data_IF_010268198211
#
_entry.id   IF_010268198211
#
_cell.length_a   1.000
_cell.length_b   1.000
_cell.length_c   1.000
_cell.angle_alpha   90.00
_cell.angle_beta   90.00
_cell.angle_gamma   90.00
#
_symmetry.space_group_name_H-M   'P 1'
#
loop_
_entity.id
_entity.type
_entity.pdbx_description
1 polymer ?
#
# COMPACT_ATOMS: atom_id res chain seq x y z
N UNK A 1 -11.19 -39.32 15.25
CA UNK A 1 -11.50 -37.89 14.27
C UNK A 1 -10.38 -36.54 14.57
N UNK A 2 -9.91 -36.09 14.57
CA UNK A 2 -9.52 -33.99 14.51
C UNK A 2 -11.04 -33.40 13.84
N UNK A 3 -11.13 -32.48 14.94
CA UNK A 3 -12.26 -31.35 14.27
C UNK A 3 -11.57 -30.52 13.29
N UNK A 4 -12.54 -30.28 12.80
CA UNK A 4 -12.08 -29.24 11.34
C UNK A 4 -11.60 -27.80 12.28
N UNK A 5 -10.94 -27.31 11.23
CA UNK A 5 -10.34 -26.06 11.51
C UNK A 5 -11.02 -25.08 11.48
N UNK A 6 -11.06 -23.61 11.08
CA UNK A 6 -11.54 -22.90 10.86
C UNK A 6 -12.30 -22.12 10.06
N UNK A 7 -13.40 -22.64 9.64
CA UNK A 7 -14.13 -22.47 8.05
C UNK A 7 -13.47 -21.15 7.37
N UNK A 8 -13.75 -19.80 8.15
CA UNK A 8 -13.00 -18.24 7.72
C UNK A 8 -11.78 -18.29 6.97
N UNK A 9 -11.12 -19.58 7.88
CA UNK A 9 -9.75 -19.51 7.64
C UNK A 9 -9.34 -20.49 5.88
N UNK A 10 -10.49 -21.37 6.23
CA UNK A 10 -10.10 -22.38 4.40
C UNK A 10 -10.78 -21.20 3.40
N UNK A 11 -11.18 -20.60 3.27
CA UNK A 11 -11.32 -19.91 2.28
C UNK A 11 -10.89 -18.43 2.33
N UNK A 12 -9.85 -18.35 2.78
CA UNK A 12 -8.01 -17.10 2.47
C UNK A 12 -7.59 -17.71 1.67
N UNK A 13 -7.04 -17.30 0.34
CA UNK A 13 -6.41 -17.78 -0.59
C UNK A 13 -4.91 -16.87 0.11
N UNK A 14 -3.75 -17.59 -0.44
CA UNK A 14 -2.45 -17.56 -0.28
C UNK A 14 -2.53 -16.22 -1.69
N UNK A 15 -1.47 -14.85 -1.25
CA UNK A 15 -1.82 -13.92 -2.03
C UNK A 15 -1.20 -14.61 -3.87
N UNK A 16 -1.47 -14.42 -4.35
CA UNK A 16 -1.48 -14.89 -6.12
C UNK A 16 0.32 -13.97 -6.83
N UNK A 17 0.42 -13.01 -5.90
CA UNK A 17 1.76 -12.02 -5.96
C UNK A 17 2.79 -13.02 -5.32
N UNK A 18 2.90 -13.58 -4.46
CA UNK A 18 3.71 -14.61 -3.44
C UNK A 18 3.81 -15.77 -4.51
N UNK A 19 2.28 -16.52 -4.91
CA UNK A 19 2.65 -17.53 -5.71
C UNK A 19 3.53 -17.73 -7.16
N UNK A 20 2.91 -16.42 -7.59
CA UNK A 20 4.12 -15.71 -8.73
C UNK A 20 5.16 -16.16 -8.72
N UNK A 21 5.80 -14.16 -7.33
CA UNK A 21 7.02 -14.47 -7.17
C UNK A 21 7.79 -15.87 -7.23
N UNK A 22 7.25 -16.37 -6.27
CA UNK A 22 7.90 -17.97 -6.16
C UNK A 22 8.21 -18.63 -6.96
N UNK A 23 7.52 -19.18 -7.73
CA UNK A 23 6.90 -19.73 -9.25
C UNK A 23 8.56 -19.09 -10.29
N UNK A 24 8.58 -18.13 -9.97
CA UNK A 24 9.36 -17.64 -11.51
C UNK A 24 10.89 -16.90 -10.56
N UNK A 25 10.75 -16.87 -9.40
CA UNK A 25 11.87 -16.41 -8.36
C UNK A 25 13.17 -17.80 -8.47
N UNK A 26 12.88 -18.73 -8.97
CA UNK A 26 14.10 -19.95 -9.32
C UNK A 26 14.34 -19.65 -10.83
N UNK A 27 13.86 -18.75 -11.36
CA UNK A 27 14.53 -18.73 -13.18
C UNK A 27 16.02 -17.87 -12.43
N UNK A 28 17.17 -18.54 -13.17
CA UNK A 28 18.12 -17.84 -13.25
C UNK A 28 18.61 -16.79 -13.92
N UNK A 29 19.01 -15.50 -13.13
CA UNK A 29 19.35 -14.52 -13.65
C UNK A 29 18.08 -13.16 -13.49
N UNK A 30 16.90 -13.72 -13.46
CA UNK A 30 15.87 -13.10 -13.59
C UNK A 30 15.87 -11.78 -12.82
N UNK A 31 15.41 -10.87 -13.73
CA UNK A 31 15.13 -9.61 -13.33
C UNK A 31 14.01 -9.12 -12.31
N UNK A 32 13.99 -8.63 -11.16
CA UNK A 32 12.30 -8.90 -10.33
C UNK A 32 11.86 -8.12 -10.74
N UNK A 33 10.77 -7.47 -11.15
CA UNK A 33 9.35 -6.44 -12.00
C UNK A 33 8.95 -6.47 -11.02
N UNK A 34 8.62 -7.60 -10.09
CA UNK A 34 7.62 -7.63 -9.02
C UNK A 34 7.70 -6.88 -7.51
N UNK A 35 8.73 -6.46 -7.29
CA UNK A 35 8.77 -6.34 -5.77
C UNK A 35 8.03 -4.76 -5.43
N UNK A 36 7.30 -5.23 -4.11
CA UNK A 36 6.76 -3.53 -3.44
C UNK A 36 7.40 -2.94 -2.21
N UNK A 37 8.64 -2.80 -2.40
CA UNK A 37 10.15 -2.42 -1.56
C UNK A 37 10.49 -1.83 -2.36
N UNK A 38 11.20 -0.92 -1.96
CA UNK A 38 11.78 0.01 -2.28
C UNK A 38 13.36 -0.56 -2.64
N UNK A 39 14.11 -0.23 -3.84
CA UNK A 39 15.32 -0.73 -3.75
C UNK A 39 16.79 0.04 -3.36
N UNK A 40 16.08 0.94 -2.53
CA UNK A 40 17.26 2.02 -1.58
C UNK A 40 17.54 1.24 -0.47
N UNK A 41 18.96 1.79 0.21
CA UNK A 41 18.83 1.30 2.12
C UNK A 41 18.42 2.43 2.91
N UNK A 42 17.78 1.56 4.07
CA UNK A 42 17.16 2.54 4.87
C UNK A 42 18.49 3.68 5.50
N UNK A 43 18.64 5.01 5.55
CA UNK A 43 19.35 6.12 5.74
C UNK A 43 20.00 6.07 7.17
N UNK A 44 21.80 5.97 6.69
CA UNK A 44 22.60 5.72 7.79
C UNK A 44 22.28 6.08 9.09
N UNK A 45 21.71 7.44 9.24
CA UNK A 45 21.48 7.65 10.63
C UNK A 45 20.40 6.77 11.48
N UNK A 46 18.85 6.56 10.67
CA UNK A 46 18.17 5.08 11.04
C UNK A 46 18.74 4.34 11.66
N UNK A 47 19.76 3.64 10.67
CA UNK A 47 20.83 2.42 11.01
C UNK A 47 21.36 2.77 13.07
N UNK A 48 22.22 3.97 12.75
CA UNK A 48 22.92 4.17 13.75
C UNK A 48 22.03 4.36 14.82
N UNK A 49 21.28 4.97 14.34
CA UNK A 49 20.38 5.07 16.15
C UNK A 49 19.40 3.66 16.87
N UNK A 50 19.10 2.69 15.74
CA UNK A 50 19.15 1.53 16.07
C UNK A 50 19.87 0.26 16.39
N UNK A 51 20.89 0.92 15.99
CA UNK A 51 22.40 -0.17 16.98
C UNK A 51 22.69 0.72 17.97
N UNK A 52 22.43 1.61 18.36
CA UNK A 52 22.39 2.52 19.43
C UNK A 52 21.64 1.97 20.63
N UNK A 53 20.38 1.48 20.06
CA UNK A 53 19.18 1.26 20.53
C UNK A 53 19.30 0.04 21.37
N UNK A 54 20.29 -1.21 20.86
CA UNK A 54 20.60 -2.11 21.00
C UNK A 54 21.70 -2.29 22.08
N UNK A 55 22.70 -1.65 22.17
CA UNK A 55 24.01 -1.35 23.04
C UNK A 55 23.86 -0.90 24.48
N UNK A 56 22.53 -0.29 24.06
CA UNK A 56 22.14 1.04 25.37
C UNK A 56 20.91 -0.25 25.88
N UNK A 57 20.90 -1.65 25.70
CA UNK A 57 19.83 -2.62 26.02
C UNK A 57 18.05 -1.94 26.07
N UNK A 58 17.85 -1.79 24.63
CA UNK A 58 16.33 -0.85 24.64
C UNK A 58 15.72 -1.77 24.67
N UNK A 59 15.55 -3.28 25.07
CA UNK A 59 15.11 -4.50 24.21
C UNK A 59 14.09 -4.94 25.47
N UNK A 60 13.31 -4.50 25.84
CA UNK A 60 12.25 -4.73 26.44
C UNK A 60 11.00 -4.11 26.05
N UNK A 61 9.88 -4.59 26.99
CA UNK A 61 8.72 -3.99 25.94
C UNK A 61 8.49 -3.11 26.37
N UNK A 62 7.44 -2.04 25.17
CA UNK A 62 7.54 -0.83 25.28
C UNK A 62 5.90 -0.71 25.76
N UNK A 63 5.30 0.47 26.28
CA UNK A 63 3.87 0.81 25.93
C UNK A 63 3.19 0.16 24.76
N UNK A 64 1.79 -0.42 24.93
CA UNK A 64 0.77 -0.77 24.37
C UNK A 64 1.20 -0.33 23.29
N UNK A 65 0.84 1.11 22.69
CA UNK A 65 0.65 2.66 21.46
C UNK A 65 1.99 2.71 21.01
N UNK A 66 3.31 2.10 21.93
CA UNK A 66 4.37 2.52 21.56
C UNK A 66 4.85 3.25 22.57
N UNK A 67 6.31 3.84 22.23
CA UNK A 67 7.11 4.79 22.93
C UNK A 67 6.63 5.96 23.25
N UNK A 68 6.20 6.47 24.42
CA UNK A 68 5.80 8.29 23.29
C UNK A 68 6.59 9.33 22.88
N UNK A 69 7.91 9.47 23.30
CA UNK A 69 8.67 10.08 22.07
C UNK A 69 8.45 9.49 21.09
N UNK A 70 8.61 7.95 20.29
CA UNK A 70 8.51 7.79 19.22
C UNK A 70 6.84 8.62 18.26
N UNK A 71 5.95 8.35 19.51
CA UNK A 71 4.38 8.68 18.96
C UNK A 71 4.41 9.94 18.91
N UNK A 72 5.30 10.76 19.64
CA UNK A 72 5.38 12.54 19.58
C UNK A 72 5.95 12.74 18.20
N UNK A 73 6.97 12.22 17.73
CA UNK A 73 7.25 12.63 16.69
C UNK A 73 7.07 12.24 15.30
N UNK A 74 6.10 10.76 15.35
CA UNK A 74 5.62 10.47 14.16
C UNK A 74 4.46 11.65 14.45
N UNK A 75 3.81 11.96 15.20
CA UNK A 75 2.53 12.92 15.56
C UNK A 75 3.05 14.36 14.69
N UNK A 76 4.25 14.95 15.49
CA UNK A 76 4.99 15.80 14.56
C UNK A 76 5.15 16.06 13.29
N UNK A 77 5.53 15.07 12.86
CA UNK A 77 6.21 14.79 10.86
C UNK A 77 4.93 14.48 10.44
N UNK A 78 3.88 14.22 11.26
CA UNK A 78 2.79 14.11 10.35
C UNK A 78 2.22 15.49 9.79
N UNK A 79 2.00 15.96 11.22
CA UNK A 79 1.06 17.39 11.42
C UNK A 79 2.30 18.28 10.14
N UNK A 80 3.60 18.27 9.96
CA UNK A 80 4.23 19.13 9.69
C UNK A 80 4.02 18.79 7.63
N UNK A 81 4.10 17.49 7.79
CA UNK A 81 3.66 17.17 6.09
C UNK A 81 2.69 17.51 5.29
N UNK A 82 1.91 16.88 6.53
CA UNK A 82 0.29 16.98 5.67
C UNK A 82 -1.10 17.28 6.40
N UNK A 83 -0.77 18.37 7.46
CA UNK A 83 -1.52 19.54 8.24
C UNK A 83 -2.87 18.19 9.20
N UNK A 84 -1.96 16.90 9.30
CA UNK A 84 -2.73 16.04 10.32
C UNK A 84 -2.61 16.28 11.41
N UNK A 85 -3.44 16.22 12.35
CA UNK A 85 -3.27 17.23 13.91
C UNK A 85 -3.69 16.22 15.00
N UNK A 86 -2.97 15.34 15.24
CA UNK A 86 -3.72 14.26 16.35
C UNK A 86 -2.42 14.36 17.44
N UNK A 87 -3.47 13.53 18.46
CA UNK A 87 -2.55 13.95 20.14
C UNK A 87 -2.32 12.84 20.34
N UNK A 88 -0.12 12.71 20.20
CA UNK A 88 0.13 11.24 20.53
C UNK A 88 -0.07 10.87 22.09
N UNK A 89 -0.70 11.10 22.74
CA UNK A 89 -0.96 10.50 23.98
C UNK A 89 -2.46 9.42 23.53
N UNK A 90 -2.77 9.88 22.83
CA UNK A 90 -4.38 9.24 23.00
C UNK A 90 -4.80 8.38 21.53
N UNK A 91 -4.16 9.12 20.45
CA UNK A 91 -4.56 9.18 18.94
C UNK A 91 -3.56 8.91 18.16
N UNK A 92 -2.50 8.52 18.67
CA UNK A 92 -1.01 7.76 17.51
C UNK A 92 -1.14 6.07 18.37
N UNK A 93 -0.44 5.29 17.28
CA UNK A 93 -0.08 3.89 17.51
C UNK A 93 0.46 3.40 16.68
N UNK A 94 1.76 2.85 17.04
CA UNK A 94 2.97 2.58 16.51
C UNK A 94 2.94 0.84 16.00
N UNK A 95 2.41 0.54 14.62
CA UNK A 95 2.26 -0.90 15.08
C UNK A 95 3.43 -1.61 14.09
N UNK A 96 3.21 -3.15 14.10
CA UNK A 96 3.96 -4.29 13.29
C UNK A 96 3.76 -3.77 11.81
N UNK A 97 4.31 -2.55 10.98
CA UNK A 97 3.97 -2.26 9.73
C UNK A 97 2.67 -1.83 9.72
N UNK A 98 2.20 -1.43 8.39
CA UNK A 98 0.65 -0.96 8.12
C UNK A 98 -0.18 -1.97 7.41
N UNK A 99 0.24 -3.46 7.36
CA UNK A 99 -0.31 -4.26 7.72
C UNK A 99 -1.13 -5.25 8.66
N UNK A 100 -0.36 -4.68 10.31
CA UNK A 100 -1.11 -5.13 11.23
C UNK A 100 -1.97 -3.83 11.58
N UNK A 101 -1.71 -2.52 10.94
CA UNK A 101 -2.61 -1.37 11.22
C UNK A 101 -4.06 -1.87 10.64
N UNK A 102 -3.94 -2.02 8.94
CA UNK A 102 -5.17 -2.47 8.65
C UNK A 102 -6.24 -3.77 9.38
N UNK A 103 -5.48 -4.63 9.93
CA UNK A 103 -6.17 -5.45 10.24
C UNK A 103 -6.60 -5.19 11.89
N UNK A 104 -6.09 -4.01 12.62
CA UNK A 104 -6.47 -3.77 13.69
C UNK A 104 -7.87 -2.86 13.31
N UNK A 105 -7.12 -1.90 12.45
CA UNK A 105 -9.01 -0.89 12.16
C UNK A 105 -9.64 -1.71 11.40
N UNK A 106 -9.66 -2.84 10.41
CA UNK A 106 -10.84 -3.55 10.43
C UNK A 106 -11.44 -4.44 11.60
N UNK A 107 -10.58 -5.33 12.40
CA UNK A 107 -11.23 -5.74 13.77
C UNK A 107 -11.80 -4.88 14.41
N UNK A 108 -11.66 -3.32 14.58
CA UNK A 108 -12.18 -2.27 15.19
C UNK A 108 -13.37 -2.05 15.17
N UNK A 109 -13.48 -1.55 13.62
CA UNK A 109 -15.01 -1.15 13.40
C UNK A 109 -15.64 -1.91 13.17
N UNK A 110 -15.66 -2.96 12.17
CA UNK A 110 -16.32 -4.30 11.31
C UNK A 110 -17.12 -5.18 12.34
N UNK A 111 -18.77 -5.26 12.08
CA UNK A 111 -19.36 -6.91 12.72
C UNK A 111 -19.11 -7.51 11.79
N UNK A 112 -19.48 -8.55 12.07
CA UNK A 112 -20.34 -9.40 11.36
C UNK A 112 -21.60 -8.69 10.34
N UNK A 113 -21.49 -9.27 8.74
CA UNK A 113 -22.34 -8.78 7.81
C UNK A 113 -22.45 -7.34 7.89
N UNK A 114 -21.60 -6.61 7.80
CA UNK A 114 -20.81 -5.26 7.39
C UNK A 114 -20.82 -5.30 6.40
N UNK A 115 -21.11 -4.52 5.55
CA UNK A 115 -20.14 -4.10 4.10
C UNK A 115 -19.03 -2.88 4.24
N UNK A 116 -17.84 -3.37 2.99
CA UNK A 116 -16.62 -3.04 3.15
C UNK A 116 -16.29 -2.72 1.52
N UNK A 117 -16.56 -1.68 1.64
CA UNK A 117 -16.25 -0.91 -0.31
C UNK A 117 -14.55 -0.75 -0.31
N UNK A 118 -14.47 -1.42 -1.69
CA UNK A 118 -12.85 -1.52 -2.17
C UNK A 118 -12.27 -0.83 -3.90
N UNK A 119 -12.01 -0.27 -3.79
CA UNK A 119 -12.03 0.14 -5.56
C UNK A 119 -11.09 -1.09 -5.93
N UNK A 120 -11.25 -1.67 -7.22
CA UNK A 120 -10.87 -2.48 -8.10
C UNK A 120 -10.16 -1.72 -8.89
N UNK A 121 -8.58 -2.48 -9.48
CA UNK A 121 -7.93 -2.91 -8.48
C UNK A 121 -7.56 -3.06 -6.77
N UNK A 122 -7.23 -3.57 -6.08
CA UNK A 122 -6.90 -3.40 -5.09
C UNK A 122 -5.52 -3.95 -4.36
N UNK A 123 -5.10 -3.80 -3.19
CA UNK A 123 -4.06 -4.16 -2.57
C UNK A 123 -4.41 -5.78 -1.87
N UNK A 124 -4.13 -6.86 -1.97
CA UNK A 124 -4.67 -8.02 -1.48
C UNK A 124 -4.51 -8.10 -0.21
N UNK A 125 -3.82 -8.08 0.27
CA UNK A 125 -3.62 -7.13 1.71
C UNK A 125 -5.25 -6.84 2.65
N UNK A 126 -6.15 -6.17 2.34
CA UNK A 126 -7.16 -6.20 2.73
C UNK A 126 -8.34 -7.22 3.00
N UNK A 127 -8.18 -8.21 1.96
CA UNK A 127 -9.23 -9.08 1.83
C UNK A 127 -9.35 -10.00 3.04
N UNK A 128 -8.45 -10.70 3.35
CA UNK A 128 -8.14 -11.60 4.62
C UNK A 128 -8.72 -10.69 5.87
N UNK A 129 -8.61 -9.78 6.45
CA UNK A 129 -8.90 -9.21 7.62
C UNK A 129 -10.38 -8.94 7.38
N UNK A 130 -11.02 -8.27 5.89
CA UNK A 130 -11.96 -7.92 5.98
C UNK A 130 -13.02 -9.42 6.14
N UNK A 131 -12.36 -10.34 5.79
CA UNK A 131 -13.23 -11.82 5.60
C UNK A 131 -13.44 -12.47 6.98
N UNK A 132 -12.08 -12.04 7.52
CA UNK A 132 -11.93 -12.57 8.93
C UNK A 132 -13.02 -11.95 10.19
N UNK A 133 -13.00 -10.45 9.82
CA UNK A 133 -14.39 -10.09 10.36
C UNK A 133 -15.27 -10.39 10.12
N UNK A 134 -16.33 -11.47 9.05
CA UNK A 134 -17.30 -11.55 8.95
C UNK A 134 -18.19 -10.51 8.04
N UNK A 135 -17.27 -9.57 7.68
CA UNK A 135 -17.65 -8.68 6.31
C UNK A 135 -17.49 -8.85 5.13
N UNK A 136 -18.70 -8.31 4.31
CA UNK A 136 -18.58 -8.50 3.03
C UNK A 136 -18.10 -7.35 2.87
N UNK A 137 -17.19 -8.25 1.18
CA UNK A 137 -16.24 -6.85 0.66
C UNK A 137 -16.95 -6.44 -0.88
N UNK A 138 -17.46 -5.36 -1.29
CA UNK A 138 -18.24 -5.01 -2.36
C UNK A 138 -17.02 -4.30 -3.01
N UNK A 139 -16.41 -4.66 -4.20
CA UNK A 139 -15.78 -4.20 -4.96
C UNK A 139 -15.92 -3.57 -6.02
N UNK A 140 -15.70 -2.27 -6.15
CA UNK A 140 -16.14 -1.34 -7.16
C UNK A 140 -15.41 -1.05 -8.21
N UNK A 141 -15.83 -1.61 -9.35
CA UNK A 141 -15.25 -1.41 -10.72
C UNK A 141 -14.41 0.26 -11.29
N UNK A 142 -13.19 0.41 -10.59
CA UNK A 142 -12.36 2.15 -11.04
C UNK A 142 -12.39 1.93 -12.76
N UNK A 143 -11.84 0.64 -13.67
CA UNK A 143 -11.26 0.78 -14.64
C UNK A 143 -11.61 1.79 -15.52
N UNK A 144 -13.23 1.78 -15.41
CA UNK A 144 -13.82 3.41 -16.32
C UNK A 144 -14.13 4.59 -15.75
N UNK A 145 -13.13 4.63 -15.06
CA UNK A 145 -12.61 6.32 -13.99
C UNK A 145 -10.86 6.80 -13.77
N UNK A 146 -10.62 5.78 -14.54
CA UNK A 146 -8.86 5.97 -14.44
C UNK A 146 -8.53 5.43 -13.15
N UNK A 147 -9.16 3.84 -12.24
CA UNK A 147 -8.87 3.73 -11.05
C UNK A 147 -8.74 4.25 -10.09
N UNK A 148 -9.87 5.68 -10.16
CA UNK A 148 -10.13 6.32 -9.10
C UNK A 148 -11.21 6.43 -8.66
N UNK A 149 -11.75 6.49 -7.24
CA UNK A 149 -13.20 6.10 -6.77
C UNK A 149 -13.57 7.61 -6.73
N UNK A 150 -14.77 7.89 -7.40
CA UNK A 150 -15.84 9.17 -7.54
C UNK A 150 -16.99 9.16 -6.32
N UNK A 151 -17.08 10.62 -6.25
CA UNK A 151 -18.73 10.72 -5.79
C UNK A 151 -19.96 9.32 -6.09
N UNK A 152 -20.40 9.96 -7.38
CA UNK A 152 -20.94 9.10 -8.44
C UNK A 152 -21.19 7.85 -7.81
N UNK A 153 -19.54 6.91 -8.12
CA UNK A 153 -19.57 5.13 -7.60
C UNK A 153 -19.72 5.10 -6.55
N UNK A 154 -20.01 6.42 -5.44
CA UNK A 154 -20.81 5.86 -3.86
C UNK A 154 -22.12 6.01 -3.70
N UNK A 155 -22.19 6.87 -4.44
CA UNK A 155 -23.85 6.92 -4.50
C UNK A 155 -24.36 5.47 -5.58
N UNK A 156 -23.73 4.99 -5.96
CA UNK A 156 -24.27 3.60 -6.97
C UNK A 156 -23.90 1.83 -6.00
N UNK A 157 -22.68 2.15 -4.76
CA UNK A 157 -22.45 1.01 -4.12
C UNK A 157 -22.64 1.15 -2.51
N UNK A 158 -23.07 2.24 -2.15
CA UNK A 158 -23.36 2.27 -0.89
C UNK A 158 -24.43 1.88 -0.65
N UNK A 159 -24.58 1.00 0.51
CA UNK A 159 -26.02 0.62 1.26
C UNK A 159 -26.01 0.50 2.57
N UNK A 160 -27.40 0.30 3.07
CA UNK A 160 -27.57 0.52 4.61
C UNK A 160 -26.31 -0.31 5.48
N UNK A 161 -25.88 -1.37 4.46
CA UNK A 161 -24.91 -2.18 5.61
C UNK A 161 -23.39 -1.60 5.48
N UNK A 162 -23.17 -0.46 4.25
CA UNK A 162 -22.01 -0.25 4.16
C UNK A 162 -21.38 0.55 5.02
N UNK A 163 -20.92 -0.06 6.22
CA UNK A 163 -19.75 0.81 6.68
C UNK A 163 -18.28 1.25 6.83
N UNK A 164 -17.51 0.79 5.80
CA UNK A 164 -15.93 0.97 5.54
C UNK A 164 -16.09 1.34 4.55
N UNK A 165 -15.12 2.17 3.79
CA UNK A 165 -14.30 2.42 2.18
C UNK A 165 -12.97 2.46 2.25
N UNK A 166 -12.04 1.82 1.67
CA UNK A 166 -10.81 1.65 1.49
C UNK A 166 -10.17 2.48 0.91
N UNK A 167 -9.40 3.38 1.18
CA UNK A 167 -9.02 4.02 -0.20
C UNK A 167 -6.93 3.86 0.07
N UNK A 168 -6.53 2.97 -0.92
CA UNK A 168 -5.25 2.90 -1.02
C UNK A 168 -4.65 4.42 -2.21
N UNK A 169 -4.08 5.48 -1.21
CA UNK A 169 -3.32 6.91 -2.26
C UNK A 169 -2.32 7.37 -1.71
N UNK A 170 -0.95 7.31 -2.77
CA UNK A 170 -1.25 6.83 -3.99
C UNK A 170 -1.01 5.14 -3.92
N UNK A 171 -1.82 4.46 -4.71
CA UNK A 171 -2.80 2.98 -4.87
C UNK A 171 -1.31 2.23 -5.27
N UNK A 172 -1.49 1.29 -5.04
CA UNK A 172 -0.83 -0.19 -5.12
C UNK A 172 -2.06 -0.84 -5.58
N UNK A 173 -2.06 -1.13 -7.04
CA UNK A 173 -1.30 -1.51 -8.25
C UNK A 173 -0.70 -0.57 -9.31
N UNK A 174 -2.16 0.81 -8.86
CA UNK A 174 -2.05 1.37 -10.49
C UNK A 174 -1.10 3.04 -10.16
N UNK A 175 -0.51 3.01 -8.96
CA UNK A 175 -0.03 4.38 -8.98
C UNK A 175 -0.85 6.12 -8.80
N UNK A 176 -1.84 5.88 -8.89
CA UNK A 176 -2.94 6.77 -8.85
C UNK A 176 -2.93 7.42 -7.63
N UNK A 177 -3.39 8.36 -7.34
CA UNK A 177 -3.75 9.39 -6.23
C UNK A 177 -4.55 10.23 -6.64
N UNK A 178 -5.12 11.33 -5.56
CA UNK A 178 -6.39 12.14 -5.89
C UNK A 178 -5.22 13.96 -5.85
N UNK A 179 -5.58 14.62 -6.59
CA UNK A 179 -5.74 16.00 -6.28
C UNK A 179 -6.28 16.61 -4.71
N UNK A 180 -6.27 18.10 -4.64
CA UNK A 180 -6.53 18.33 -3.60
C UNK A 180 -7.82 18.82 -3.75
N UNK A 181 -8.68 18.92 -4.87
CA UNK A 181 -10.11 19.37 -5.23
C UNK A 181 -10.52 18.16 -5.36
N UNK A 182 -10.18 16.64 -5.82
CA UNK A 182 -10.68 15.56 -5.73
C UNK A 182 -10.95 14.87 -4.37
N UNK A 183 -10.02 15.05 -3.38
CA UNK A 183 -9.86 14.64 -2.09
C UNK A 183 -11.30 15.61 -1.39
N UNK A 184 -11.23 16.17 -1.93
CA UNK A 184 -11.89 17.37 -0.84
C UNK A 184 -13.31 17.16 -1.46
N UNK A 185 -13.62 17.02 -2.50
CA UNK A 185 -14.84 16.36 -3.12
C UNK A 185 -15.45 15.10 -2.45
N UNK A 186 -14.42 14.12 -2.67
CA UNK A 186 -14.96 12.78 -2.27
C UNK A 186 -14.66 12.47 -0.77
N UNK A 187 -13.93 13.57 0.20
CA UNK A 187 -14.22 13.39 1.70
C UNK A 187 -15.94 13.65 1.81
N UNK A 188 -16.04 14.93 1.49
CA UNK A 188 -17.14 15.66 1.63
C UNK A 188 -18.59 14.74 1.28
N UNK A 189 -18.12 13.61 -0.18
CA UNK A 189 -19.50 12.57 -0.43
C UNK A 189 -19.25 11.65 0.90
N UNK A 190 -18.39 11.33 1.36
CA UNK A 190 -18.04 9.80 2.49
C UNK A 190 -18.66 10.62 3.76
N UNK A 191 -18.28 12.17 4.38
CA UNK A 191 -18.87 12.82 4.86
C UNK A 191 -20.32 12.37 4.74
N UNK A 192 -21.12 12.83 3.79
CA UNK A 192 -22.42 12.90 3.56
C UNK A 192 -23.05 11.48 3.98
N UNK A 193 -22.72 10.33 3.36
CA UNK A 193 -22.68 8.85 4.17
C UNK A 193 -22.71 8.76 5.18
N UNK A 194 -21.87 8.91 5.98
CA UNK A 194 -21.08 8.46 7.38
C UNK A 194 -20.97 7.67 7.42
N UNK A 195 -19.89 6.92 6.59
CA UNK A 195 -19.05 5.83 6.61
C UNK A 195 -17.80 5.98 7.16
N UNK A 196 -17.42 4.78 7.87
CA UNK A 196 -15.57 5.04 8.15
C UNK A 196 -15.01 5.23 6.97
N UNK A 197 -13.95 6.00 6.90
CA UNK A 197 -12.52 5.90 5.59
C UNK A 197 -11.72 5.22 6.77
N UNK A 198 -10.75 4.04 5.65
CA UNK A 198 -9.90 4.08 5.72
C UNK A 198 -8.56 4.13 5.01
N UNK A 199 -8.30 5.48 5.17
CA UNK A 199 -7.15 5.79 4.54
C UNK A 199 -5.25 5.32 4.66
N UNK A 200 -5.17 4.32 3.42
CA UNK A 200 -3.78 3.58 3.12
C UNK A 200 -2.92 4.81 2.31
N UNK A 201 -2.12 5.89 3.31
CA UNK A 201 -1.37 6.52 2.75
C UNK A 201 0.03 5.75 2.77
N UNK A 202 0.32 4.77 2.75
CA UNK A 202 1.84 4.70 3.00
C UNK A 202 2.89 4.65 2.25
N UNK A 203 2.27 5.53 1.07
CA UNK A 203 2.85 6.13 -0.11
C UNK A 203 2.59 7.58 -0.26
N UNK A 204 2.39 8.04 0.57
CA UNK A 204 2.26 9.33 0.64
C UNK A 204 3.29 10.16 0.36
N UNK A 205 4.61 10.10 1.01
CA UNK A 205 5.89 10.43 0.35
C UNK A 205 6.10 10.30 -1.00
N UNK A 206 5.94 9.38 -1.74
CA UNK A 206 6.26 9.24 -3.47
C UNK A 206 5.35 9.38 -4.20
N UNK A 207 4.83 10.81 -4.14
CA UNK A 207 4.66 11.54 -5.42
C UNK A 207 4.58 12.10 -6.33
N UNK A 208 4.45 12.18 -7.37
CA UNK A 208 5.37 13.14 -8.39
C UNK A 208 4.85 14.00 -9.47
N UNK A 209 3.81 14.87 -8.98
CA UNK A 209 2.82 15.74 -9.21
C UNK A 209 2.86 16.91 -8.11
N UNK A 210 1.23 16.72 -7.98
CA UNK A 210 1.07 17.43 -6.51
C UNK A 210 1.57 16.74 -5.26
N UNK A 211 1.89 17.61 -4.20
CA UNK A 211 1.70 16.99 -2.74
C UNK A 211 0.91 16.17 -2.25
N UNK A 212 1.20 14.97 -1.86
CA UNK A 212 -0.34 14.09 -0.96
C UNK A 212 -0.98 15.17 -0.16
N UNK A 213 -2.46 14.90 -0.85
CA UNK A 213 -3.75 15.41 0.13
C UNK A 213 -4.13 14.62 0.93
N UNK A 214 -3.98 14.49 2.65
CA UNK A 214 -4.89 13.63 2.84
C UNK A 214 -6.27 14.01 3.14
N UNK A 215 -7.33 13.10 2.93
CA UNK A 215 -8.93 13.05 2.91
C UNK A 215 -9.30 13.17 4.37
N UNK A 216 -8.01 13.17 5.26
CA UNK A 216 -8.51 12.99 7.14
C UNK A 216 -8.40 14.42 7.51
N UNK A 217 -7.88 15.17 6.69
CA UNK A 217 -7.87 16.99 6.90
C UNK A 217 -9.20 17.46 6.95
N UNK A 218 -10.35 16.53 6.21
CA UNK A 218 -11.56 17.30 5.65
C UNK A 218 -12.69 16.31 6.78
N UNK A 219 -12.21 15.04 6.99
CA UNK A 219 -13.36 14.02 8.04
C UNK A 219 -12.70 13.38 8.87
N UNK A 220 -12.07 13.92 9.49
CA UNK A 220 -11.13 13.69 11.18
C UNK A 220 -11.63 12.36 11.82
N UNK A 221 -13.21 13.16 12.13
CA UNK A 221 -13.90 11.90 13.67
C UNK A 221 -14.14 10.79 12.62
N UNK A 222 -14.02 10.52 11.87
CA UNK A 222 -14.55 9.20 10.59
C UNK A 222 -12.83 8.25 9.71
N UNK A 223 -12.14 8.85 9.83
CA UNK A 223 -11.10 8.55 9.54
C UNK A 223 -10.03 8.22 10.05
N UNK A 224 -9.64 6.74 9.51
CA UNK A 224 -8.44 6.32 10.26
C UNK A 224 -7.08 5.76 9.07
N UNK A 225 -6.23 6.53 9.45
CA UNK A 225 -5.02 6.93 9.00
C UNK A 225 -4.06 5.90 8.70
N UNK A 226 -3.59 5.44 7.85
CA UNK A 226 -2.62 3.66 7.91
C UNK A 226 -1.00 5.01 7.12
N UNK A 227 -0.12 4.76 7.97
CA UNK A 227 1.18 4.91 7.15
C UNK A 227 2.21 4.15 7.81
N UNK A 228 3.32 4.54 7.61
CA UNK A 228 4.85 4.24 8.01
C UNK A 228 5.63 4.67 7.10
N UNK A 229 6.67 3.86 7.66
CA UNK A 229 8.19 4.07 7.16
C UNK A 229 8.65 2.93 6.03
N UNK A 230 7.87 2.44 5.43
CA UNK A 230 8.12 1.06 4.36
C UNK A 230 8.51 1.62 3.48
N UNK A 231 7.88 2.53 3.10
CA UNK A 231 8.28 3.53 1.49
C UNK A 231 8.66 4.56 1.73
N UNK A 232 9.01 5.46 3.04
CA UNK A 232 9.15 6.85 2.87
C UNK A 232 10.63 6.48 2.97
N UNK A 233 11.37 5.59 3.90
CA UNK A 233 12.63 5.70 4.54
C UNK A 233 13.21 4.66 4.02
N UNK A 234 12.54 3.27 3.40
CA UNK A 234 13.11 2.01 2.53
C UNK A 234 13.20 1.45 3.69
N UNK A 235 11.93 1.03 4.89
CA UNK A 235 11.64 0.51 6.20
C UNK A 235 11.25 -0.46 5.91
N UNK A 236 11.37 -1.46 5.12
CA UNK A 236 10.17 -2.47 4.89
C UNK A 236 10.44 -3.65 5.65
N UNK A 237 11.43 -4.24 6.11
CA UNK A 237 12.06 -5.22 6.71
C UNK A 237 12.05 -4.59 8.34
N UNK A 238 12.08 -3.67 8.45
CA UNK A 238 11.57 -2.94 10.06
C UNK A 238 10.73 -3.55 10.78
N UNK A 239 9.63 -3.12 9.72
CA UNK A 239 7.95 -3.27 10.26
C UNK A 239 7.91 -2.29 11.61
N UNK A 240 7.96 -1.14 10.91
CA UNK A 240 7.19 0.19 11.65
C UNK A 240 5.85 0.40 10.73
N UNK A 241 5.10 0.54 11.34
CA UNK A 241 3.53 1.41 11.27
C UNK A 241 2.98 2.36 12.06
N UNK A 242 2.34 3.72 11.65
CA UNK A 242 1.48 4.23 12.27
C UNK A 242 -0.03 4.24 11.53
N UNK A 243 -0.84 4.14 12.76
CA UNK A 243 -2.80 4.13 13.24
C UNK A 243 -2.53 5.54 13.62
N UNK A 244 -3.06 6.45 12.96
CA UNK A 244 -4.03 7.35 13.57
C UNK A 244 -5.55 7.68 13.10
N UNK A 245 -5.71 8.02 14.47
CA UNK A 245 -7.56 7.73 14.79
C UNK A 245 -7.66 9.04 15.30
N UNK A 246 -8.98 9.55 15.77
CA UNK A 246 -9.94 10.01 17.06
C UNK A 246 -9.80 8.96 18.16
N UNK A 247 -9.47 9.50 19.10
CA UNK A 247 -9.23 9.17 20.47
C UNK A 247 -10.75 7.92 20.40
N UNK A 248 -11.96 7.98 20.43
CA UNK A 248 -12.85 7.38 20.59
C UNK A 248 -12.97 5.95 19.62
N UNK A 249 -12.04 6.45 19.09
CA UNK A 249 -11.55 4.78 17.91
C UNK A 249 -10.20 4.38 18.41
N UNK A 250 -9.05 4.98 18.56
CA UNK A 250 -7.83 4.37 19.27
C UNK A 250 -7.81 3.67 20.52
N UNK A 251 -8.75 4.20 21.76
CA UNK A 251 -9.12 3.28 22.62
C UNK A 251 -9.43 1.80 22.93
N UNK A 252 -10.07 1.22 21.18
CA UNK A 252 -10.89 0.10 20.76
C UNK A 252 -9.41 -0.46 19.95
N UNK A 253 -9.10 -0.13 18.87
CA UNK A 253 -7.75 -0.17 18.99
C UNK A 253 -6.92 -1.34 19.52
N UNK A 254 -6.65 -0.32 20.39
CA UNK A 254 -5.30 -1.05 21.76
C UNK A 254 -5.69 -2.01 22.30
N UNK A 255 -7.86 -2.01 22.33
CA UNK A 255 -7.89 -3.78 23.00
C UNK A 255 -7.49 -4.60 22.49
N UNK A 256 -7.36 -4.27 20.78
CA UNK A 256 -6.94 -5.79 20.16
C UNK A 256 -5.36 -5.47 19.99
N UNK A 257 -4.91 -4.73 19.49
CA UNK A 257 -3.25 -4.73 19.62
C UNK A 257 -2.81 -5.70 21.10
N UNK A 258 -2.86 -5.02 22.26
CA UNK A 258 -2.50 -5.55 23.19
C UNK A 258 -2.29 -7.30 23.66
N UNK A 259 -3.88 -8.06 22.43
CA UNK A 259 -3.87 -9.66 22.80
C UNK A 259 -3.20 -9.91 21.49
N UNK A 260 -3.29 -9.20 20.42
CA UNK A 260 -2.20 -9.66 19.00
C UNK A 260 -1.16 -9.63 18.78
N UNK A 261 -0.12 -8.30 19.53
CA UNK A 261 1.16 -8.11 19.13
C UNK A 261 1.94 -7.72 20.80
N UNK A 262 0.67 -7.08 21.59
CA UNK A 262 1.99 -6.49 22.59
C UNK A 262 2.23 -5.14 22.48
N UNK A 263 3.57 -4.89 21.86
CA UNK A 263 3.51 -4.25 21.23
C UNK A 263 4.63 -4.25 20.04
N UNK A 264 4.64 -3.12 18.86
CA UNK A 264 5.88 -2.89 17.88
C UNK A 264 7.61 -3.21 18.65
N UNK A 265 8.38 -3.91 17.81
CA UNK A 265 9.70 -3.75 18.22
C UNK A 265 10.29 -2.73 19.01
N UNK A 266 11.20 -3.01 20.08
CA UNK A 266 11.34 -1.60 20.57
C UNK A 266 12.22 -1.15 19.90
N UNK A 267 13.32 -1.71 19.41
CA UNK A 267 14.58 -1.51 18.50
C UNK A 267 14.15 -0.49 17.46
N UNK A 268 13.33 -1.26 16.68
CA UNK A 268 12.60 -0.50 15.16
C UNK A 268 11.88 0.97 15.86
N UNK A 269 11.23 1.12 17.24
CA UNK A 269 10.78 2.20 17.70
C UNK A 269 11.57 3.83 17.47
N UNK A 270 13.12 2.75 18.11
CA UNK A 270 14.11 4.38 18.58
C UNK A 270 14.35 4.22 16.83
N UNK A 271 14.66 4.11 15.27
CA UNK A 271 14.95 3.75 14.43
C UNK A 271 13.96 4.44 13.59
N UNK A 272 12.33 4.64 14.17
CA UNK A 272 11.21 5.16 13.17
C UNK A 272 11.09 6.47 14.18
N UNK A 273 11.60 6.70 15.91
CA UNK A 273 11.53 8.50 16.17
C UNK A 273 12.70 8.97 15.55
N UNK A 274 13.96 8.55 15.43
CA UNK A 274 15.10 9.30 14.41
C UNK A 274 14.53 9.81 13.23
N UNK A 275 13.75 8.61 12.29
CA UNK A 275 13.55 8.33 10.49
C UNK A 275 12.27 9.74 11.01
N UNK A 276 11.42 9.85 12.23
CA UNK A 276 10.52 11.25 11.88
C UNK A 276 11.02 12.43 12.17
N UNK A 277 12.30 12.43 13.09
CA UNK A 277 12.86 13.41 14.09
C UNK A 277 13.16 14.76 12.70
N UNK A 278 14.90 13.54 12.33
CA UNK A 278 15.63 14.04 11.54
C UNK A 278 15.77 13.35 10.21
N UNK A 279 14.45 12.70 10.17
CA UNK A 279 14.57 11.74 8.12
C UNK A 279 13.28 12.82 7.35
N UNK A 280 13.11 14.07 7.84
CA UNK A 280 12.16 14.75 6.89
C UNK A 280 11.94 14.86 5.36
N UNK A 281 13.39 14.88 5.35
CA UNK A 281 13.57 14.93 3.74
C UNK A 281 14.19 13.42 2.95
N UNK A 282 14.41 12.43 3.76
CA UNK A 282 15.44 11.22 3.21
C UNK A 282 14.77 10.59 2.07
N UNK A 283 12.96 10.82 1.61
CA UNK A 283 12.29 10.35 1.01
C UNK A 283 12.45 10.95 -0.34
N UNK A 284 13.25 12.15 -0.29
CA UNK A 284 13.26 13.15 -1.37
C UNK A 284 13.96 12.61 -2.74
N UNK A 285 15.13 11.95 -2.35
CA UNK A 285 16.65 11.80 -3.34
C UNK A 285 15.74 10.51 -3.70
N UNK A 286 15.37 9.31 -3.00
CA UNK A 286 14.22 7.72 -3.67
C UNK A 286 13.20 8.45 -4.57
N UNK A 287 12.17 9.77 -3.86
CA UNK A 287 11.36 10.07 -4.96
C UNK A 287 11.76 10.60 -6.12
N UNK A 288 12.82 11.19 -6.22
CA UNK A 288 13.38 11.73 -7.69
C UNK A 288 13.93 10.44 -8.33
N UNK A 289 14.50 9.60 -7.99
CA UNK A 289 14.74 8.79 -8.73
C UNK A 289 13.81 8.02 -9.35
N UNK A 290 12.55 7.66 -8.35
CA UNK A 290 11.16 6.83 -9.49
C UNK A 290 10.99 7.79 -10.21
N UNK A 291 10.77 8.90 -10.33
CA UNK A 291 10.07 9.77 -11.21
C UNK A 291 10.90 9.69 -12.53
N UNK A 292 12.08 9.65 -12.09
CA UNK A 292 13.26 9.47 -13.23
C UNK A 292 12.85 8.13 -14.29
N UNK A 293 13.01 7.35 -13.06
CA UNK A 293 12.13 5.45 -13.93
C UNK A 293 11.30 5.68 -14.05
N UNK A 294 10.29 6.02 -13.95
CA UNK A 294 8.92 6.60 -14.43
C UNK A 294 8.85 7.24 -15.77
N UNK A 295 9.41 7.90 -15.96
CA UNK A 295 9.62 8.83 -17.16
C UNK A 295 10.53 8.34 -18.22
N UNK A 296 11.26 7.38 -18.06
CA UNK A 296 12.12 6.60 -18.53
C UNK A 296 11.20 5.48 -19.25
N UNK A 297 10.35 4.87 -18.15
CA UNK A 297 9.73 3.74 -18.87
C UNK A 297 8.31 3.42 -19.67
N UNK A 298 7.40 4.53 -19.44
CA UNK A 298 6.86 4.99 -19.61
C UNK A 298 6.12 5.23 -20.96
N UNK A 299 6.74 6.57 -21.70
CA UNK A 299 6.84 6.43 -23.02
C UNK A 299 7.21 4.96 -23.97
N UNK A 300 7.66 4.12 -23.26
CA UNK A 300 8.63 2.80 -23.93
C UNK A 300 7.25 1.80 -23.85
N UNK A 301 6.49 1.89 -22.72
CA UNK A 301 5.14 1.30 -22.69
C UNK A 301 4.24 1.43 -23.96
N UNK A 302 4.07 3.26 -23.91
CA UNK A 302 3.28 3.67 -25.07
C UNK A 302 3.89 3.33 -26.08
N UNK A 303 4.77 3.09 -26.42
CA UNK A 303 5.43 3.12 -28.05
C UNK A 303 5.17 1.64 -27.95
N UNK A 304 5.30 0.48 -27.69
CA UNK A 304 4.80 -0.76 -27.52
C UNK A 304 3.18 -1.44 -27.36
N UNK A 305 2.42 0.11 -27.48
CA UNK A 305 0.79 -0.56 -27.19
C UNK A 305 0.26 -0.48 -26.32
N UNK A 306 1.22 -0.75 -25.36
CA UNK A 306 0.15 -0.86 -23.97
C UNK A 306 -0.87 0.49 -23.91
N UNK A 307 -1.74 -0.09 -23.06
CA UNK A 307 -2.92 1.83 -22.33
C UNK A 307 -1.97 1.67 -21.18
N UNK A 308 -1.50 2.59 -20.86
CA UNK A 308 -1.06 2.92 -19.65
C UNK A 308 -1.50 4.63 -18.89
N UNK A 309 -2.23 4.63 -17.92
CA UNK A 309 -2.20 5.03 -17.18
C UNK A 309 -1.41 5.89 -16.11
N UNK A 310 -0.60 7.15 -16.20
CA UNK A 310 0.70 7.62 -15.79
C UNK A 310 0.48 7.34 -14.42
N UNK A 311 1.13 6.94 -13.65
CA UNK A 311 1.29 6.74 -12.15
C UNK A 311 1.78 8.14 -11.35
N UNK A 312 0.71 8.53 -10.73
CA UNK A 312 1.00 10.07 -10.27
C UNK A 312 1.73 9.73 -8.56
N UNK A 313 1.84 8.51 -7.93
CA UNK A 313 2.69 8.28 -6.90
C UNK A 313 2.93 6.79 -7.19
N UNK A 314 3.35 6.04 -5.74
CA UNK A 314 3.82 5.13 -5.53
C UNK A 314 5.37 4.21 -6.63
N UNK A 315 5.32 3.37 -6.91
CA UNK A 315 6.00 2.98 -7.76
C UNK A 315 5.82 1.77 -8.70
N UNK A 316 4.88 2.07 -9.43
CA UNK A 316 4.23 0.91 -9.73
C UNK A 316 3.31 1.28 -11.71
N UNK A 317 3.56 0.51 -12.30
CA UNK A 317 2.66 0.37 -13.74
C UNK A 317 1.73 -0.58 -13.31
N UNK A 318 0.16 -0.26 -13.95
CA UNK A 318 -0.77 -1.61 -14.02
C UNK A 318 -1.42 -0.60 -15.11
N UNK A 319 -0.78 -1.82 -16.49
CA UNK A 319 -0.89 -1.56 -18.02
C UNK A 319 -1.65 -2.70 -18.68
N UNK A 320 -2.73 -2.30 -19.53
CA UNK A 320 -3.52 -3.24 -19.94
C UNK A 320 -2.66 -3.65 -21.46
N UNK A 321 -2.33 -4.86 -21.36
CA UNK A 321 -2.52 -5.44 -22.80
C UNK A 321 -3.08 -5.01 -24.07
N UNK A 322 -2.15 -4.88 -25.23
CA UNK A 322 -2.96 -4.39 -26.72
C UNK A 322 -3.45 -5.72 -26.74
N UNK A 323 -4.93 -5.36 -27.45
CA UNK A 323 -5.53 -5.90 -28.26
C UNK A 323 -4.89 -7.13 -29.02
N UNK A 324 -4.08 -6.83 -30.06
CA UNK A 324 -3.76 -7.98 -31.13
C UNK A 324 -2.68 -8.93 -29.46
N UNK A 325 -2.52 -9.07 -28.85
CA UNK A 325 -2.37 -9.87 -27.18
C UNK A 325 -3.24 -10.75 -27.51
N UNK A 326 -3.27 -11.81 -27.58
CA UNK A 326 -4.27 -12.47 -27.21
C UNK A 326 -4.05 -13.53 -25.42
N UNK A 327 -2.99 -13.61 -25.14
CA UNK A 327 -2.63 -14.57 -24.21
C UNK A 327 -2.79 -13.60 -22.94
N UNK A 328 -4.16 -14.36 -21.87
CA UNK A 328 -4.09 -13.92 -20.35
C UNK A 328 -3.22 -13.05 -19.88
N UNK A 329 -3.38 -12.20 -19.01
CA UNK A 329 -1.85 -11.48 -17.84
C UNK A 329 -1.06 -12.39 -17.62
N UNK A 330 -1.63 -13.75 -16.58
CA UNK A 330 -0.94 -14.62 -15.96
C UNK A 330 0.12 -15.52 -17.14
N UNK A 331 -0.20 -15.75 -18.33
CA UNK A 331 0.44 -16.89 -19.47
C UNK A 331 1.56 -15.70 -19.77
N UNK A 332 0.98 -14.66 -20.34
CA UNK A 332 2.00 -13.67 -20.98
C UNK A 332 2.80 -13.14 -19.83
N UNK A 333 2.57 -13.17 -18.44
CA UNK A 333 4.01 -12.87 -17.37
C UNK A 333 4.91 -14.20 -17.47
N UNK A 334 4.63 -15.44 -17.37
CA UNK A 334 4.87 -16.47 -16.81
C UNK A 334 5.93 -16.34 -18.32
N UNK A 335 5.26 -16.22 -19.56
CA UNK A 335 6.31 -16.75 -20.75
C UNK A 335 7.56 -15.69 -20.58
N UNK A 336 7.28 -14.26 -20.20
CA UNK A 336 7.95 -13.35 -20.35
C UNK A 336 9.28 -13.41 -18.99
N UNK A 337 8.67 -14.22 -18.16
CA UNK A 337 9.41 -14.19 -17.03
C UNK A 337 10.73 -15.85 -17.80
N UNK A 338 10.12 -16.62 -18.01
CA UNK A 338 10.89 -18.15 -19.08
C UNK A 338 11.69 -17.81 -19.81
N UNK A 339 11.07 -17.15 -20.63
CA UNK A 339 11.75 -17.05 -22.01
C UNK A 339 12.74 -15.46 -22.20
N UNK A 340 12.35 -14.70 -21.10
CA UNK A 340 13.47 -13.49 -21.44
C UNK A 340 13.71 -13.30 -19.73
N UNK A 341 13.62 -13.85 -19.02
CA UNK A 341 14.05 -13.55 -17.55
C UNK A 341 13.73 -12.58 -16.53
N UNK A 342 12.35 -12.06 -17.37
CA UNK A 342 12.15 -10.67 -16.37
C UNK A 342 10.73 -10.98 -16.24
N UNK A 343 10.44 -10.78 -14.71
CA UNK A 343 9.57 -11.16 -13.87
C UNK A 343 8.62 -10.01 -13.34
N UNK A 344 7.51 -10.11 -13.83
CA UNK A 344 6.12 -8.63 -13.54
C UNK A 344 4.80 -9.56 -13.28
N UNK A 345 4.37 -8.89 -12.17
CA UNK A 345 3.31 -9.30 -11.66
C UNK A 345 1.45 -9.13 -12.75
N UNK A 346 1.05 -10.72 -13.00
CA UNK A 346 -0.13 -10.28 -13.78
C UNK A 346 -1.35 -9.75 -12.41
N UNK A 347 -2.22 -8.78 -13.60
CA UNK A 347 -3.21 -8.27 -12.95
C UNK A 347 -3.86 -8.94 -12.42
N UNK A 348 -4.34 -10.35 -12.65
CA UNK A 348 -5.50 -10.88 -11.58
C UNK A 348 -5.14 -11.46 -10.23
N UNK A 349 -3.49 -10.78 -9.83
CA UNK A 349 -3.21 -10.92 -8.44
C UNK A 349 -4.02 -9.86 -7.94
N UNK A 350 -4.56 -8.90 -8.51
CA UNK A 350 -5.00 -7.56 -7.67
C UNK A 350 -6.37 -7.23 -8.16
N UNK A 351 -6.91 -7.93 -8.87
CA UNK A 351 -8.29 -7.69 -9.35
C UNK A 351 -9.07 -9.22 -10.49
N UNK A 352 -10.33 -9.30 -10.16
CA UNK A 352 -10.90 -10.25 -11.17
C UNK A 352 -11.10 -9.98 -12.17
N UNK A 353 -11.37 -8.91 -12.74
CA UNK A 353 -11.05 -8.25 -13.99
C UNK A 353 -9.35 -7.97 -14.49
N UNK A 354 -8.66 -8.72 -13.89
CA UNK A 354 -6.87 -8.20 -14.14
C UNK A 354 -6.58 -9.19 -15.33
N UNK A 355 -7.33 -10.44 -15.75
CA UNK A 355 -6.63 -10.85 -17.13
C UNK A 355 -5.84 -10.47 -18.20
N UNK A 356 -6.38 -8.88 -18.33
CA UNK A 356 -6.06 -8.01 -19.33
C UNK A 356 -4.78 -6.56 -18.60
N UNK A 357 -4.31 -7.10 -17.54
CA UNK A 357 -3.57 -6.41 -16.79
C UNK A 357 -2.17 -7.06 -16.58
N UNK A 358 -1.15 -5.69 -16.47
CA UNK A 358 0.51 -6.29 -15.80
C UNK A 358 0.63 -5.14 -14.52
N UNK A 359 1.18 -5.63 -13.62
CA UNK A 359 1.87 -4.66 -12.84
C UNK A 359 2.77 -4.81 -12.95
N UNK A 360 3.74 -3.78 -13.22
CA UNK A 360 5.50 -3.59 -13.47
C UNK A 360 5.58 -2.65 -12.00
N UNK A 361 6.74 -3.09 -11.42
CA UNK A 361 7.54 -1.99 -10.57
C UNK A 361 8.80 -1.45 -11.19
N UNK A 362 8.54 -0.12 -10.83
CA UNK A 362 10.06 0.53 -11.03
C UNK A 362 10.91 0.86 -10.11
N UNK A 363 10.59 0.27 -9.16
CA UNK A 363 11.77 0.21 -7.53
C UNK A 363 12.75 -1.16 -8.30
N UNK A 364 13.45 -0.45 -9.02
CA UNK A 364 14.55 -1.37 -9.48
C UNK A 364 15.75 -0.32 -10.19
N UNK A 365 16.37 -0.56 -10.56
CA UNK A 365 17.92 0.10 -11.18
C UNK A 365 17.43 0.56 -12.68
N UNK A 366 18.26 1.54 -13.04
CA UNK A 366 17.44 2.10 -14.10
C UNK A 366 18.32 0.83 -15.19
N UNK A 367 19.50 0.30 -14.90
CA UNK A 367 20.06 -0.84 -15.61
C UNK A 367 19.51 -2.01 -15.86
N UNK A 368 19.02 -2.14 -15.03
CA UNK A 368 17.78 -3.56 -14.90
C UNK A 368 16.55 -3.09 -15.59
N UNK A 369 15.48 -1.96 -15.45
CA UNK A 369 14.63 -1.22 -16.08
C UNK A 369 14.80 -1.20 -17.64
N UNK A 370 16.14 -0.72 -18.19
CA UNK A 370 16.39 -0.35 -19.56
C UNK A 370 16.71 -2.11 -20.53
N UNK A 371 17.33 -3.17 -19.50
CA UNK A 371 17.46 -4.00 -19.68
C UNK A 371 15.91 -5.14 -20.45
N UNK A 372 14.90 -4.97 -18.99
CA UNK A 372 13.67 -5.30 -19.26
C UNK A 372 12.76 -4.45 -20.37
N UNK A 373 12.71 -3.39 -20.50
CA UNK A 373 12.32 -2.70 -21.23
C UNK A 373 12.57 -3.24 -22.74
N UNK A 374 14.11 -3.36 -22.95
CA UNK A 374 14.55 -4.01 -24.48
C UNK A 374 14.13 -5.46 -24.20
N UNK A 375 14.12 -6.26 -23.39
CA UNK A 375 13.96 -7.90 -23.49
C UNK A 375 12.16 -7.51 -23.44
N UNK A 376 11.01 -7.00 -22.98
CA UNK A 376 9.68 -6.73 -23.33
C UNK A 376 9.57 -6.59 -24.76
N UNK A 377 10.47 -5.10 -25.39
CA UNK A 377 10.44 -5.01 -26.67
C UNK A 377 10.79 -5.87 -27.44
N UNK A 378 10.98 -6.81 -27.59
CA UNK A 378 11.66 -7.99 -28.12
C UNK A 378 10.58 -9.40 -27.86
N UNK A 379 10.17 -9.25 -27.04
CA UNK A 379 8.86 -10.11 -26.75
C UNK A 379 7.67 -9.43 -27.80
N UNK A 380 7.17 -8.52 -27.44
CA UNK A 380 5.91 -7.66 -27.95
C UNK A 380 6.60 -7.62 -29.59
N UNK A 381 7.56 -7.70 -30.04
CA UNK A 381 7.56 -7.92 -31.64
C UNK A 381 7.53 -9.29 -32.19
N UNK A 382 6.84 -10.54 -31.45
CA UNK A 382 6.48 -11.83 -31.95
C UNK A 382 5.36 -11.58 -32.18
N UNK A 383 4.22 -10.48 -31.84
CA UNK A 383 3.33 -10.00 -31.98
C UNK A 383 2.78 -9.35 -33.56
N UNK A 384 3.88 -8.73 -34.02
CA UNK A 384 3.66 -7.90 -35.54
C UNK A 384 4.57 -8.93 -36.57
#
# INVERSE_FOLDING_TARGET
>A
MVLPLNRLVDDIEISGIRQFSEKVGIIPNIIPLTLGAPDFPTPDHIKTAAKAAIDNNITNYTPNAGFLSTRQAAAAYFKKKYSLDYDPLSEVVITVGATEAISLALSTVLNPGDVVLVPDPLYPGYTAPIHLAGAEMVVMDTTVTEFKVTPAMLDNYVTEKTKVLILAYPCNPTGVTYTKEEAIVLAAKIKELGIYLIADEIYSELTYGEEHYSLAREIREQTIVLNGLSKSHAMTGWRIGVLMAPESIVRHVLKIHQVTTTCATSISQIAAEEAFSNGFNDSLEMREAYRQRRDYVQPLLEEMGFDVISPDGAFYFFIKLPEYVKENSYDFAVAFAEQYQVAIIPGDSFSQKGDRYLRISYAASMDHLKIAMERLKQMMARYH
#
